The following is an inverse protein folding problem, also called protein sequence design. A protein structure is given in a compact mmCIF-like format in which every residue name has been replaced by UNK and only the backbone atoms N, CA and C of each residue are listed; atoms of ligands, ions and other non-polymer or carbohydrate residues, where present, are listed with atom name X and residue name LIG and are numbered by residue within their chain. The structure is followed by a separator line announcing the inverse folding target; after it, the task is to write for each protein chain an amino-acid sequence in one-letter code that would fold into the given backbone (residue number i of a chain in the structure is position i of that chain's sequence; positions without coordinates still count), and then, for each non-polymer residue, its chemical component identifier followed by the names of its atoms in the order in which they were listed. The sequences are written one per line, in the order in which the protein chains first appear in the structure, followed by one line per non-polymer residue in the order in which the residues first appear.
data_IF_471324198958
#
_entry.id   IF_471324198958
#
_cell.length_a   1.000
_cell.length_b   1.000
_cell.length_c   1.000
_cell.angle_alpha   90.00
_cell.angle_beta   90.00
_cell.angle_gamma   90.00
#
_symmetry.space_group_name_H-M   'P 1'
#
loop_
_entity.id
_entity.type
_entity.pdbx_description
1 polymer ?
#
# COMPACT_ATOMS: atom_id res chain seq x y z
N UNK A 1 3.87 7.64 -30.83
CA UNK A 1 2.20 7.08 -31.55
C UNK A 1 1.68 7.63 -29.73
N UNK A 2 0.62 8.50 -29.93
CA UNK A 2 -0.44 8.51 -29.03
C UNK A 2 -0.25 8.98 -27.26
N UNK A 3 0.09 9.89 -27.07
CA UNK A 3 -0.03 10.36 -25.44
C UNK A 3 -1.41 10.23 -25.67
N UNK A 4 -1.97 9.36 -24.41
CA UNK A 4 -3.33 9.59 -23.80
C UNK A 4 -3.50 10.92 -23.48
N UNK A 5 -4.15 11.32 -24.00
CA UNK A 5 -5.21 12.78 -23.50
C UNK A 5 -6.02 12.22 -22.62
N UNK A 6 -5.48 13.38 -20.98
CA UNK A 6 -5.74 13.38 -20.29
C UNK A 6 -7.63 13.69 -20.16
N UNK A 7 -8.77 12.93 -20.39
CA UNK A 7 -10.04 13.09 -20.66
C UNK A 7 -10.41 13.69 -19.42
N UNK A 8 -11.18 14.95 -19.43
CA UNK A 8 -12.13 15.61 -18.54
C UNK A 8 -13.16 15.43 -18.61
N UNK A 9 -13.67 15.18 -17.58
CA UNK A 9 -15.29 14.69 -17.79
C UNK A 9 -16.33 16.01 -17.76
N UNK A 10 -16.26 16.31 -19.46
CA UNK A 10 -17.40 16.89 -19.49
C UNK A 10 -18.73 17.02 -19.88
N UNK A 11 -19.90 17.36 -19.53
CA UNK A 11 -21.05 16.89 -18.71
C UNK A 11 -22.21 16.10 -19.48
N UNK A 12 -21.48 14.99 -20.37
CA UNK A 12 -22.59 13.80 -21.07
C UNK A 12 -21.74 12.39 -20.60
N UNK A 13 -20.86 12.21 -20.39
CA UNK A 13 -20.04 11.04 -19.76
C UNK A 13 -18.92 11.63 -19.05
N UNK A 14 -19.03 11.11 -17.65
CA UNK A 14 -18.11 10.35 -16.02
C UNK A 14 -17.25 9.45 -16.69
N UNK A 15 -15.84 9.57 -17.16
CA UNK A 15 -15.37 8.58 -16.71
C UNK A 15 -14.41 8.40 -15.53
N UNK A 16 -14.33 7.40 -14.98
CA UNK A 16 -14.26 6.54 -13.59
C UNK A 16 -12.97 5.56 -13.68
N UNK A 17 -12.15 5.83 -13.28
CA UNK A 17 -11.60 3.99 -12.18
C UNK A 17 -11.96 3.21 -11.52
N UNK A 18 -11.65 2.58 -11.31
CA UNK A 18 -12.43 1.28 -10.19
C UNK A 18 -11.72 1.18 -8.89
N UNK A 19 -10.22 1.91 -9.16
CA UNK A 19 -9.63 2.29 -7.81
C UNK A 19 -10.47 3.38 -7.18
N UNK A 20 -10.95 2.84 -5.77
CA UNK A 20 -11.06 4.19 -4.69
C UNK A 20 -10.36 3.81 -3.36
N UNK A 21 -10.44 4.44 -2.76
CA UNK A 21 -9.61 4.35 -1.56
C UNK A 21 -9.90 3.32 -0.44
N UNK A 22 -11.31 3.07 -0.58
CA UNK A 22 -11.41 2.05 0.08
C UNK A 22 -11.82 0.41 -0.62
N UNK A 23 -11.34 0.75 -2.12
CA UNK A 23 -11.06 -0.51 -2.68
C UNK A 23 -10.56 -0.05 -3.45
N UNK A 24 -9.04 -0.28 -3.20
CA UNK A 24 -7.72 0.06 -4.14
C UNK A 24 -7.83 -1.16 -5.26
N UNK A 25 -7.22 -1.23 -6.51
CA UNK A 25 -6.97 -2.10 -7.36
C UNK A 25 -5.79 -2.82 -7.18
N UNK A 26 -5.52 -4.39 -6.77
CA UNK A 26 -4.46 -4.97 -6.42
C UNK A 26 -3.32 -5.11 -7.22
N UNK A 27 -3.81 -4.75 -8.79
CA UNK A 27 -2.51 -4.75 -9.53
C UNK A 27 -1.73 -3.78 -9.89
N UNK A 28 -2.76 -2.86 -10.02
CA UNK A 28 -1.54 -1.30 -10.10
C UNK A 28 -1.76 -1.11 -8.41
N UNK A 29 -1.78 -0.87 -7.48
CA UNK A 29 -1.25 -0.77 -6.14
C UNK A 29 0.21 -1.57 -6.16
N UNK A 30 -0.01 -2.79 -6.42
CA UNK A 30 1.55 -3.32 -6.77
C UNK A 30 2.48 -2.65 -7.51
N UNK A 31 1.73 -2.42 -8.66
CA UNK A 31 2.58 -1.43 -9.50
C UNK A 31 3.47 -0.49 -9.14
N UNK A 32 2.55 0.56 -8.03
CA UNK A 32 2.70 2.10 -7.72
C UNK A 32 3.72 1.47 -6.62
N UNK A 33 3.90 0.53 -5.89
CA UNK A 33 4.52 0.35 -4.49
C UNK A 33 5.93 -0.38 -5.07
N UNK A 34 5.78 -1.28 -6.24
CA UNK A 34 7.08 -1.09 -6.58
C UNK A 34 8.16 -0.23 -7.23
N UNK A 35 6.85 0.85 -7.66
CA UNK A 35 7.67 2.39 -7.97
C UNK A 35 8.14 3.28 -6.72
N UNK A 36 7.18 3.30 -5.99
CA UNK A 36 7.86 3.50 -4.44
C UNK A 36 8.93 3.34 -3.90
N UNK A 37 9.20 2.26 -3.90
CA UNK A 37 10.46 1.23 -3.46
C UNK A 37 11.98 1.53 -4.25
N UNK A 38 11.59 1.80 -5.73
CA UNK A 38 12.56 1.60 -6.64
C UNK A 38 13.10 2.98 -6.56
N UNK A 39 12.15 4.42 -6.49
CA UNK A 39 12.61 5.60 -6.12
C UNK A 39 13.05 5.88 -4.93
N UNK A 40 12.63 4.99 -3.81
CA UNK A 40 13.90 4.98 -2.53
C UNK A 40 15.52 4.24 -2.95
N UNK A 41 15.59 3.53 -3.46
CA UNK A 41 16.68 3.00 -4.45
C UNK A 41 17.63 3.87 -5.11
N UNK A 42 16.67 4.36 -5.68
CA UNK A 42 17.60 5.75 -6.85
C UNK A 42 17.92 6.45 -6.28
N UNK A 43 16.87 6.84 -4.98
CA UNK A 43 17.50 8.72 -4.96
C UNK A 43 17.94 8.61 -2.79
N UNK A 44 18.54 7.19 -2.95
CA UNK A 44 19.14 6.93 -1.60
C UNK A 44 20.30 7.99 -1.49
N UNK A 45 20.88 8.16 -0.24
CA UNK A 45 21.72 8.89 0.69
C UNK A 45 23.15 8.26 0.05
N UNK A 46 24.06 8.76 -0.60
CA UNK A 46 25.18 8.09 -0.81
C UNK A 46 26.07 7.54 0.41
N UNK A 47 25.67 8.85 1.74
CA UNK A 47 25.90 9.03 2.87
C UNK A 47 25.83 8.04 3.47
N UNK A 48 26.22 6.51 3.21
CA UNK A 48 26.99 5.26 4.12
C UNK A 48 26.13 5.29 5.63
N UNK A 49 24.63 5.11 4.90
CA UNK A 49 24.01 4.61 6.55
C UNK A 49 23.88 3.02 6.56
N UNK A 50 24.16 2.77 7.45
CA UNK A 50 23.68 1.27 8.35
C UNK A 50 23.32 0.16 7.55
N UNK A 51 23.79 -0.56 7.05
CA UNK A 51 23.94 -2.33 6.62
C UNK A 51 23.49 -3.03 8.06
N UNK A 52 22.28 -3.12 8.23
CA UNK A 52 22.32 -4.21 9.63
C UNK A 52 22.34 -5.48 8.95
N UNK A 53 22.77 -6.19 9.58
CA UNK A 53 23.38 -7.99 9.49
C UNK A 53 21.71 -8.68 8.58
N UNK A 54 21.01 -8.43 9.61
CA UNK A 54 19.36 -9.24 9.29
C UNK A 54 18.90 -8.84 7.60
N UNK A 55 19.52 -7.82 7.35
CA UNK A 55 18.33 -7.58 5.68
C UNK A 55 19.86 -7.60 5.17
N UNK A 56 20.82 -8.44 5.15
CA UNK A 56 21.79 -8.54 4.10
C UNK A 56 21.57 -9.87 3.08
N UNK A 57 21.39 -9.63 2.03
CA UNK A 57 21.09 -11.00 1.34
C UNK A 57 22.13 -12.05 1.13
N UNK A 58 23.51 -11.90 1.75
CA UNK A 58 24.38 -12.63 1.55
C UNK A 58 25.00 -13.37 2.94
N UNK A 59 24.30 -12.58 4.01
CA UNK A 59 24.43 -13.07 5.26
C UNK A 59 23.24 -14.36 5.24
N UNK A 60 22.14 -13.71 4.94
CA UNK A 60 20.90 -14.23 4.46
C UNK A 60 20.17 -14.52 3.42
N UNK A 61 20.45 -15.78 2.39
CA UNK A 61 19.90 -15.49 0.86
C UNK A 61 18.28 -15.46 1.05
N UNK A 62 17.89 -15.74 0.26
CA UNK A 62 16.39 -15.64 -0.27
C UNK A 62 15.86 -16.97 -0.84
N UNK A 63 17.46 -17.54 -1.56
CA UNK A 63 17.05 -18.29 -2.67
C UNK A 63 18.19 -19.31 -2.69
N UNK A 64 18.66 -20.78 -3.38
CA UNK A 64 19.64 -21.36 -3.42
C UNK A 64 20.60 -21.09 -3.85
N UNK A 65 20.61 -19.85 -5.04
CA UNK A 65 21.35 -19.69 -5.73
C UNK A 65 22.07 -18.51 -5.28
N UNK A 66 23.90 -19.02 -5.38
CA UNK A 66 24.55 -18.37 -4.64
C UNK A 66 24.65 -17.17 -4.93
N UNK A 67 24.58 -15.64 -3.76
CA UNK A 67 24.08 -14.75 -4.54
C UNK A 67 25.71 -14.21 -5.17
N UNK A 68 25.25 -13.42 -5.94
CA UNK A 68 26.48 -13.34 -6.87
C UNK A 68 27.34 -12.30 -5.88
N UNK A 69 28.66 -11.93 -6.59
CA UNK A 69 29.99 -11.69 -5.16
C UNK A 69 29.78 -9.97 -5.64
N UNK A 70 28.72 -9.34 -6.81
CA UNK A 70 28.77 -7.94 -6.93
C UNK A 70 26.80 -7.47 -6.71
N UNK A 71 26.12 -8.81 -5.46
CA UNK A 71 25.19 -8.24 -5.63
C UNK A 71 24.80 -6.75 -5.18
N UNK A 72 25.83 -6.09 -4.23
CA UNK A 72 25.44 -4.76 -3.55
C UNK A 72 25.76 -3.40 -4.50
N UNK A 73 26.22 -4.25 -5.63
CA UNK A 73 26.71 -3.13 -6.91
C UNK A 73 25.50 -2.70 -7.67
N UNK A 74 24.34 -3.34 -7.93
CA UNK A 74 23.62 -3.52 -9.00
C UNK A 74 22.98 -2.66 -8.75
N UNK A 75 22.01 -1.95 -8.32
CA UNK A 75 20.74 -1.29 -8.00
C UNK A 75 19.58 -2.56 -8.78
N UNK A 76 18.23 -3.15 -8.55
CA UNK A 76 17.47 -3.59 -9.04
C UNK A 76 16.46 -2.92 -10.02
N UNK A 77 16.07 -3.74 -11.15
CA UNK A 77 15.16 -2.64 -11.84
C UNK A 77 13.80 -2.95 -11.31
N UNK A 78 12.97 -1.82 -11.88
CA UNK A 78 11.34 -1.56 -11.19
C UNK A 78 10.90 -3.00 -11.51
N UNK A 79 11.02 -3.60 -12.61
CA UNK A 79 10.47 -5.34 -12.77
C UNK A 79 10.72 -5.90 -12.33
N UNK A 80 11.95 -6.13 -11.46
CA UNK A 80 12.68 -7.34 -10.50
C UNK A 80 11.94 -7.28 -9.45
N UNK A 81 11.59 -5.75 -8.55
CA UNK A 81 11.01 -5.51 -7.49
C UNK A 81 9.19 -5.42 -7.24
N UNK A 82 8.66 -5.15 -8.73
CA UNK A 82 7.39 -5.52 -9.14
C UNK A 82 7.39 -7.05 -9.00
N UNK A 83 7.84 -7.91 -9.64
CA UNK A 83 8.23 -9.45 -9.26
C UNK A 83 7.96 -10.10 -8.56
N UNK A 84 8.98 -9.41 -7.37
CA UNK A 84 9.03 -10.25 -6.10
C UNK A 84 7.70 -9.73 -5.26
N UNK A 85 7.60 -8.69 -5.63
CA UNK A 85 6.15 -8.54 -4.43
C UNK A 85 5.13 -8.78 -5.28
N UNK A 86 4.85 -9.45 -6.15
CA UNK A 86 3.85 -9.49 -7.03
C UNK A 86 3.74 -11.18 -6.85
N UNK A 87 4.72 -12.06 -6.86
CA UNK A 87 4.89 -13.35 -6.41
C UNK A 87 4.41 -13.20 -4.89
N UNK A 88 4.92 -12.75 -4.05
CA UNK A 88 4.42 -12.74 -2.69
C UNK A 88 2.87 -12.40 -2.24
N UNK A 89 2.55 -11.74 -3.05
CA UNK A 89 1.04 -11.17 -2.84
C UNK A 89 -0.07 -12.11 -3.23
N UNK A 90 0.20 -12.92 -4.91
CA UNK A 90 -0.19 -13.73 -5.59
C UNK A 90 -0.54 -14.90 -5.13
N UNK A 91 0.82 -15.41 -4.22
CA UNK A 91 0.72 -16.45 -3.54
C UNK A 91 0.22 -16.98 -1.85
N UNK A 92 0.30 -15.67 -1.32
CA UNK A 92 -0.07 -15.66 -0.02
C UNK A 92 -1.64 -14.27 -0.08
N UNK A 93 -2.52 -14.40 -1.35
CA UNK A 93 -3.24 -13.82 -1.77
C UNK A 93 -3.63 -12.80 -1.00
N UNK A 94 -2.77 -11.71 -0.79
CA UNK A 94 -2.86 -10.54 -0.02
C UNK A 94 -3.63 -9.16 -1.01
N UNK A 95 -3.97 -8.53 -0.20
CA UNK A 95 -5.18 -7.03 -0.72
C UNK A 95 -4.62 -6.31 -0.95
N UNK A 96 -4.77 -5.14 -1.78
CA UNK A 96 -4.48 -4.14 -2.63
C UNK A 96 -3.95 -3.13 -1.25
N UNK A 97 -4.86 -3.15 0.03
CA UNK A 97 -4.75 -2.35 1.51
C UNK A 97 -3.27 -2.64 2.29
N UNK A 98 -3.32 -4.20 1.87
CA UNK A 98 -2.12 -4.66 2.45
C UNK A 98 -0.52 -4.32 1.62
N UNK A 99 -0.83 -3.99 0.43
CA UNK A 99 0.24 -3.55 -0.32
C UNK A 99 0.74 -2.22 -0.04
N UNK A 100 -0.41 -1.03 0.32
CA UNK A 100 -0.40 0.08 0.82
C UNK A 100 0.63 0.40 2.30
N UNK A 101 0.00 -0.55 3.46
CA UNK A 101 0.59 -0.66 4.87
C UNK A 101 1.77 -1.26 4.61
N UNK A 102 2.35 -2.14 3.38
CA UNK A 102 3.83 -2.55 3.26
C UNK A 102 4.81 -1.43 3.04
N UNK A 103 4.38 -0.43 2.08
CA UNK A 103 4.81 1.03 2.01
C UNK A 103 4.98 1.96 3.18
N UNK A 104 4.18 2.03 3.95
CA UNK A 104 4.35 2.57 5.17
C UNK A 104 5.07 1.83 6.48
N UNK A 105 5.35 0.46 6.36
CA UNK A 105 6.08 -0.41 7.27
C UNK A 105 7.62 0.29 6.59
N UNK A 106 7.69 -0.30 5.06
CA UNK A 106 9.01 0.23 4.47
C UNK A 106 9.84 1.94 5.21
N UNK A 107 9.25 2.81 4.69
CA UNK A 107 9.16 3.59 4.97
C UNK A 107 9.64 4.64 6.37
N UNK A 108 9.10 3.56 7.23
CA UNK A 108 8.76 3.98 9.24
C UNK A 108 10.19 3.31 8.88
N UNK A 109 10.30 1.83 8.54
CA UNK A 109 11.72 1.36 8.69
C UNK A 109 12.82 2.14 8.54
N UNK A 110 12.78 2.98 7.12
CA UNK A 110 13.85 3.57 6.93
C UNK A 110 14.32 4.71 7.32
N UNK A 111 13.22 5.73 8.13
CA UNK A 111 13.20 6.63 9.17
C UNK A 111 14.15 6.15 10.52
N UNK A 112 12.99 5.12 11.09
CA UNK A 112 13.60 4.79 12.51
C UNK A 112 14.54 4.25 12.58
N UNK A 113 14.81 3.22 12.11
CA UNK A 113 16.36 2.45 11.61
C UNK A 113 17.28 3.47 11.31
N UNK A 114 17.35 4.83 10.86
CA UNK A 114 17.84 5.01 9.67
C UNK A 114 19.15 4.58 8.94
N UNK A 115 18.08 3.67 8.48
CA UNK A 115 18.60 2.61 7.54
C UNK A 115 18.25 3.13 6.13
N UNK A 116 19.32 3.42 4.47
CA UNK A 116 18.69 3.03 3.47
C UNK A 116 18.60 1.64 2.48
N UNK A 117 17.10 1.66 2.14
CA UNK A 117 16.92 0.53 1.10
C UNK A 117 17.99 0.66 -0.24
N UNK A 118 18.87 -0.26 -0.11
CA UNK A 118 20.16 -0.61 -1.20
C UNK A 118 20.24 -2.51 -1.94
N UNK A 119 21.19 -2.47 -2.95
CA UNK A 119 20.67 -3.63 -3.80
C UNK A 119 21.18 -4.70 -2.57
N UNK A 120 21.53 -4.96 -1.57
CA UNK A 120 22.04 -5.50 -0.98
C UNK A 120 21.29 -6.14 0.20
N UNK A 121 20.43 -5.43 0.05
CA UNK A 121 19.35 -5.76 1.71
C UNK A 121 17.87 -5.56 1.10
N UNK A 122 17.50 -4.85 -0.38
CA UNK A 122 15.85 -4.33 -0.41
C UNK A 122 15.01 -5.90 -0.55
N UNK A 123 15.42 -6.94 -0.86
CA UNK A 123 14.54 -8.03 -1.00
C UNK A 123 13.88 -8.32 0.61
N UNK A 124 14.90 -8.70 1.79
CA UNK A 124 14.70 -8.65 2.58
C UNK A 124 13.76 -7.23 3.62
N UNK A 125 13.93 -6.62 3.86
CA UNK A 125 13.42 -5.42 3.71
C UNK A 125 12.03 -5.29 3.50
N UNK A 126 11.91 -5.27 1.87
CA UNK A 126 10.62 -5.52 1.42
C UNK A 126 9.47 -6.86 2.33
N UNK A 127 10.67 -8.26 2.16
CA UNK A 127 9.67 -9.29 3.04
C UNK A 127 9.09 -8.91 4.17
N UNK A 128 10.05 -8.46 4.86
CA UNK A 128 9.79 -8.12 6.26
C UNK A 128 8.82 -7.16 6.75
N UNK A 129 8.37 -6.08 5.73
CA UNK A 129 7.50 -5.10 5.45
C UNK A 129 5.99 -6.13 5.14
N UNK A 130 6.38 -6.99 4.43
CA UNK A 130 5.01 -7.63 3.47
C UNK A 130 4.41 -8.86 4.96
N UNK A 131 5.28 -9.31 5.68
CA UNK A 131 5.34 -9.75 6.72
C UNK A 131 4.22 -9.18 7.77
N UNK A 132 4.79 -8.27 8.40
CA UNK A 132 4.01 -7.21 9.28
C UNK A 132 2.70 -6.98 8.84
N UNK A 133 2.48 -5.98 7.19
CA UNK A 133 1.46 -5.81 6.82
C UNK A 133 0.88 -6.87 6.80
N UNK A 134 0.86 -8.10 6.63
CA UNK A 134 -0.10 -9.50 5.96
C UNK A 134 -0.87 -9.68 7.12
N UNK A 135 0.23 -9.82 8.54
CA UNK A 135 -0.45 -9.88 10.31
C UNK A 135 -1.21 -9.40 10.62
N UNK A 136 -1.34 -7.78 10.07
CA UNK A 136 -1.60 -6.76 11.38
C UNK A 136 -3.13 -6.29 9.95
N UNK A 137 -2.84 -6.24 8.76
CA UNK A 137 -3.79 -5.80 7.86
C UNK A 137 -4.98 -7.04 8.08
N UNK A 138 -4.30 -8.13 7.28
CA UNK A 138 -5.30 -8.65 6.70
C UNK A 138 -6.11 -9.97 8.74
N UNK A 139 -7.37 -10.15 8.13
CA UNK A 139 -7.78 -10.82 9.10
C UNK A 139 -7.93 -11.99 9.09
N UNK A 140 -7.47 -12.95 7.97
CA UNK A 140 -6.44 -14.05 7.95
C UNK A 140 -5.18 -13.90 7.81
N UNK A 141 -4.31 -14.21 8.63
CA UNK A 141 -3.35 -13.75 8.99
C UNK A 141 -2.31 -15.03 8.65
N UNK A 142 -1.48 -14.67 7.72
CA UNK A 142 -0.32 -15.79 6.73
C UNK A 142 0.75 -16.50 7.96
N UNK A 143 0.79 -17.76 8.07
CA UNK A 143 1.39 -17.78 9.00
C UNK A 143 3.33 -17.90 8.18
N UNK A 144 4.23 -18.06 8.84
CA UNK A 144 5.33 -17.77 8.73
C UNK A 144 6.32 -19.21 7.84
N UNK A 145 5.48 -20.78 8.19
CA UNK A 145 5.76 -21.58 7.47
C UNK A 145 4.67 -21.56 6.14
N UNK A 146 4.12 -20.56 5.95
CA UNK A 146 3.23 -20.52 4.37
C UNK A 146 4.52 -19.89 3.33
N UNK A 147 4.99 -18.35 4.31
CA UNK A 147 6.04 -17.87 3.09
C UNK A 147 7.27 -18.61 2.98
N UNK A 148 7.96 -19.63 3.80
CA UNK A 148 8.85 -20.74 3.66
C UNK A 148 8.42 -22.04 2.75
N UNK A 149 6.99 -21.90 2.42
CA UNK A 149 6.36 -23.00 1.23
C UNK A 149 6.58 -21.87 -0.47
N UNK A 150 5.86 -20.85 -0.31
CA UNK A 150 6.30 -19.49 -1.19
C UNK A 150 7.89 -19.72 -1.52
N UNK A 151 8.90 -18.99 -0.53
CA UNK A 151 10.41 -19.09 -0.23
C UNK A 151 11.08 -20.17 0.16
N UNK A 152 11.00 -21.43 -0.82
CA UNK A 152 11.21 -22.62 -0.30
C UNK A 152 12.84 -22.95 0.11
N UNK A 153 13.77 -22.05 -0.15
CA UNK A 153 15.05 -22.08 0.74
C UNK A 153 15.05 -21.31 2.38
N UNK A 154 13.92 -20.62 2.66
CA UNK A 154 14.36 -19.74 4.06
C UNK A 154 13.96 -20.62 5.29
N UNK A 155 14.23 -20.67 6.03
CA UNK A 155 14.09 -21.62 7.00
C UNK A 155 13.16 -20.82 7.99
N UNK A 156 11.79 -21.28 8.89
CA UNK A 156 11.27 -20.92 9.47
C UNK A 156 11.92 -19.99 10.66
N UNK A 157 12.68 -20.63 11.22
CA UNK A 157 13.47 -19.93 11.95
C UNK A 157 13.91 -18.49 11.38
N UNK A 158 14.67 -18.13 10.08
CA UNK A 158 15.26 -17.10 10.01
C UNK A 158 13.89 -15.94 9.58
N UNK A 159 13.09 -16.59 8.78
CA UNK A 159 11.59 -15.89 8.69
C UNK A 159 10.89 -15.40 10.14
N UNK A 160 11.08 -15.82 11.09
CA UNK A 160 10.82 -15.48 12.41
C UNK A 160 11.82 -14.49 12.94
N UNK A 161 12.88 -14.90 12.87
CA UNK A 161 13.87 -13.56 13.35
C UNK A 161 13.96 -12.37 13.01
N UNK A 162 13.75 -11.73 11.41
CA UNK A 162 13.48 -10.94 10.26
C UNK A 162 12.11 -10.61 10.97
N UNK A 163 10.73 -11.15 11.42
CA UNK A 163 9.23 -10.55 11.88
C UNK A 163 9.83 -10.02 12.85
N UNK A 164 10.35 -10.62 13.84
CA UNK A 164 10.61 -9.98 15.55
C UNK A 164 11.67 -8.70 15.13
N UNK A 165 12.94 -8.54 14.16
CA UNK A 165 13.85 -7.40 13.90
C UNK A 165 13.01 -6.32 13.69
N UNK A 166 12.53 -6.71 12.59
CA UNK A 166 11.79 -5.82 12.02
C UNK A 166 10.53 -4.84 12.53
N UNK A 167 9.94 -5.43 13.80
CA UNK A 167 8.94 -5.19 14.65
C UNK A 167 9.85 -4.41 15.55
N UNK A 168 10.59 -5.09 16.21
CA UNK A 168 11.56 -3.87 17.51
C UNK A 168 12.10 -2.71 16.63
N UNK A 169 12.44 -3.05 15.03
CA UNK A 169 13.02 -1.68 14.87
C UNK A 169 11.91 -0.51 14.72
N UNK A 170 10.67 -1.26 14.46
CA UNK A 170 9.56 -0.05 14.08
C UNK A 170 9.17 0.07 15.63
N UNK A 171 9.52 0.23 16.36
CA UNK A 171 9.22 0.24 17.81
C UNK A 171 7.84 0.03 18.42
N UNK A 172 7.53 -1.65 17.81
CA UNK A 172 6.18 -1.83 17.66
C UNK A 172 4.95 -0.88 17.50
N UNK A 173 4.90 0.06 16.36
CA UNK A 173 4.44 1.22 16.06
C UNK A 173 3.65 0.68 14.30
N UNK A 174 2.95 -0.30 14.96
CA UNK A 174 1.99 -1.16 13.76
C UNK A 174 0.54 -0.52 13.92
N UNK A 175 0.17 0.65 14.13
CA UNK A 175 -0.86 1.46 14.29
C UNK A 175 -0.95 2.41 13.03
N UNK A 176 -1.64 2.26 11.53
CA UNK A 176 -1.42 2.88 10.82
C UNK A 176 -3.47 3.48 10.55
N UNK A 177 -3.11 4.87 11.18
CA UNK A 177 -4.60 5.83 11.19
C UNK A 177 -4.72 5.59 9.44
N UNK A 178 -6.56 5.79 9.37
CA UNK A 178 -7.16 6.12 8.47
C UNK A 178 -6.32 7.29 7.38
N UNK A 179 -6.13 8.51 7.93
CA UNK A 179 -5.54 9.74 7.32
C UNK A 179 -3.80 8.74 6.73
N UNK A 180 -2.63 8.32 7.80
CA UNK A 180 -2.32 7.89 7.31
C UNK A 180 -2.50 7.27 5.74
N UNK A 181 -2.92 6.26 6.04
CA UNK A 181 -3.45 5.01 4.96
C UNK A 181 -4.35 5.65 3.70
N UNK A 182 -5.00 6.62 3.67
CA UNK A 182 -5.23 7.84 2.41
C UNK A 182 -4.44 8.65 1.74
N UNK A 183 -3.52 8.72 3.00
CA UNK A 183 -2.42 10.27 2.14
C UNK A 183 -1.55 9.03 1.52
N UNK A 184 -1.08 7.92 1.63
CA UNK A 184 -0.33 7.29 1.08
C UNK A 184 -0.78 6.33 -0.54
N UNK A 185 -2.19 5.88 -0.24
CA UNK A 185 -3.24 5.81 -1.51
C UNK A 185 -3.04 6.89 -2.52
N UNK A 186 -3.40 8.08 -1.92
CA UNK A 186 -3.07 9.15 -3.04
C UNK A 186 -1.82 9.63 -3.48
N UNK A 187 -0.83 9.24 -2.48
CA UNK A 187 0.63 10.03 -2.95
C UNK A 187 0.68 8.75 -4.01
N UNK A 188 0.43 7.33 -3.50
CA UNK A 188 0.73 6.37 -5.04
C UNK A 188 -0.16 6.96 -6.53
N UNK A 189 -1.04 7.13 -6.08
CA UNK A 189 -2.16 7.51 -7.47
C UNK A 189 -1.15 8.71 -8.02
N UNK A 190 -1.04 9.44 -7.69
CA UNK A 190 -0.16 10.85 -7.68
C UNK A 190 1.20 10.32 -8.81
N UNK A 191 1.86 9.17 -7.77
CA UNK A 191 2.99 8.87 -8.71
C UNK A 191 3.13 8.43 -9.62
N UNK A 192 1.68 7.58 -9.80
CA UNK A 192 1.45 6.39 -10.70
C UNK A 192 1.48 7.72 -12.09
N UNK A 193 0.31 8.59 -11.28
CA UNK A 193 0.19 9.54 -12.81
C UNK A 193 1.50 10.47 -13.39
N UNK A 194 2.54 10.48 -12.79
CA UNK A 194 3.04 11.26 -13.08
C UNK A 194 4.13 10.44 -13.96
N UNK A 195 4.06 8.77 -13.57
CA UNK A 195 4.72 8.29 -14.73
C UNK A 195 4.29 7.48 -15.40
N UNK A 196 3.08 7.65 -16.11
CA UNK A 196 2.34 7.19 -16.96
C UNK A 196 1.63 5.47 -16.70
N UNK A 197 1.43 5.08 -15.69
CA UNK A 197 1.11 4.27 -14.83
C UNK A 197 -0.08 4.25 -14.72
N UNK A 198 -1.13 5.77 -14.58
CA UNK A 198 -2.11 6.23 -14.86
C UNK A 198 -3.09 5.21 -15.57
N UNK A 199 -4.16 5.04 -14.34
CA UNK A 199 -5.55 4.17 -14.79
C UNK A 199 -5.92 4.65 -16.46
N UNK A 200 -6.77 3.68 -16.56
CA UNK A 200 -7.73 3.81 -18.22
C UNK A 200 -8.85 4.26 -17.22
N UNK A 201 -9.15 5.47 -17.34
CA UNK A 201 -10.41 5.88 -17.14
C UNK A 201 -11.29 4.81 -18.12
N UNK A 202 -12.43 4.54 -17.63
CA UNK A 202 -13.47 3.79 -18.39
C UNK A 202 -14.89 4.98 -18.21
N UNK A 203 -15.42 4.85 -19.17
CA UNK A 203 -17.30 5.05 -19.17
C UNK A 203 -17.92 4.73 -18.02
N UNK A 204 -18.32 5.15 -17.41
CA UNK A 204 -19.53 5.44 -16.26
C UNK A 204 -20.50 4.11 -17.16
N UNK A 205 -20.59 3.47 -16.88
CA UNK A 205 -21.54 2.05 -17.77
C UNK A 205 -22.65 2.83 -17.25
N UNK A 206 -24.34 2.46 -17.86
CA UNK A 206 -25.38 2.18 -16.86
C UNK A 206 -25.38 1.33 -15.85
N UNK A 207 -25.14 0.58 -15.80
CA UNK A 207 -25.14 -0.95 -14.72
C UNK A 207 -24.52 -0.12 -13.36
N UNK A 208 -23.14 0.16 -13.87
CA UNK A 208 -21.99 1.14 -12.71
C UNK A 208 -23.21 2.07 -11.81
N UNK A 209 -23.45 2.91 -13.08
CA UNK A 209 -24.30 3.81 -12.60
C UNK A 209 -25.68 3.50 -11.52
N UNK A 210 -26.27 2.93 -11.98
CA UNK A 210 -27.46 1.87 -10.91
C UNK A 210 -27.04 1.25 -9.84
N UNK A 211 -25.38 0.93 -9.54
CA UNK A 211 -25.20 0.23 -8.53
C UNK A 211 -24.61 1.31 -7.48
N UNK A 212 -23.42 2.19 -8.57
CA UNK A 212 -23.82 3.20 -7.55
C UNK A 212 -24.40 4.08 -6.30
N UNK A 213 -25.59 4.52 -7.23
CA UNK A 213 -26.81 5.05 -6.96
C UNK A 213 -27.54 4.15 -5.59
N UNK A 214 -27.60 2.65 -5.91
CA UNK A 214 -28.27 1.92 -4.74
C UNK A 214 -27.03 1.77 -3.74
N UNK A 215 -25.83 1.84 -3.74
CA UNK A 215 -25.20 1.97 -2.68
C UNK A 215 -25.09 3.36 -1.90
N UNK A 216 -25.65 4.87 -2.64
CA UNK A 216 -25.52 5.74 -1.98
C UNK A 216 -27.06 6.11 -1.35
N UNK A 217 -27.87 5.41 -1.93
CA UNK A 217 -29.12 5.60 -1.48
C UNK A 217 -28.94 4.84 -0.05
N UNK A 218 -27.94 3.73 0.18
CA UNK A 218 -27.83 2.80 1.13
C UNK A 218 -27.23 3.13 2.41
N UNK A 219 -26.10 4.10 1.60
CA UNK A 219 -24.81 5.11 2.69
C UNK A 219 -25.95 6.40 3.42
N UNK A 220 -26.90 6.91 2.43
CA UNK A 220 -27.38 8.28 2.97
C UNK A 220 -28.44 7.69 4.48
N UNK A 221 -28.87 6.09 4.39
CA UNK A 221 -29.87 6.17 5.00
C UNK A 221 -29.56 5.41 5.93
N UNK A 222 -28.26 4.90 6.45
CA UNK A 222 -27.29 4.69 7.79
C UNK A 222 -27.03 6.05 7.77
N UNK A 223 -26.76 6.83 7.35
CA UNK A 223 -26.70 8.40 8.09
C UNK A 223 -28.01 9.08 9.12
N UNK A 224 -28.27 8.95 7.62
CA UNK A 224 -29.84 9.83 8.75
C UNK A 224 -30.38 8.49 9.84
N UNK A 225 -30.11 7.63 9.46
CA UNK A 225 -30.22 6.92 11.37
C UNK A 225 -29.08 6.84 12.05
N UNK A 226 -27.50 7.10 11.90
CA UNK A 226 -26.56 7.93 12.79
C UNK A 226 -26.86 9.35 13.52
N UNK A 227 -27.21 9.77 12.23
CA UNK A 227 -27.82 11.49 12.81
C UNK A 227 -29.14 11.25 13.83
N UNK A 228 -30.15 10.40 13.40
CA UNK A 228 -31.32 10.24 14.82
C UNK A 228 -30.70 9.75 15.70
N UNK A 229 -30.01 8.49 15.64
CA UNK A 229 -28.77 8.31 17.26
C UNK A 229 -28.19 9.34 17.68
N UNK A 230 -27.69 10.24 17.04
CA UNK A 230 -26.77 11.57 17.90
C UNK A 230 -27.82 12.22 18.77
N UNK A 231 -28.94 12.52 17.56
CA UNK A 231 -30.01 13.81 17.95
C UNK A 231 -30.57 13.45 19.76
N UNK A 232 -30.65 11.90 19.43
CA UNK A 232 -31.26 11.37 21.21
C UNK A 232 -30.22 11.54 22.45
N UNK A 233 -28.68 11.75 21.90
CA UNK A 233 -27.84 11.78 23.24
C UNK A 233 -27.45 13.43 22.87
N UNK A 234 -27.77 14.48 22.38
CA UNK A 234 -27.79 15.75 23.01
C UNK A 234 -29.30 16.62 22.88
N UNK A 235 -29.82 16.67 23.93
CA UNK A 235 -30.76 17.42 24.40
C UNK A 235 -30.13 18.54 25.60
N UNK A 236 -28.95 19.70 25.52
CA UNK A 236 -29.28 20.38 25.86
C UNK A 236 -29.82 21.87 25.17
N UNK A 237 -30.98 22.52 26.08
CA UNK A 237 -31.43 23.13 25.06
C UNK A 237 -30.16 24.21 24.99
N UNK A 238 -30.09 25.03 23.73
CA UNK A 238 -30.47 26.40 23.15
C UNK A 238 -30.49 26.91 21.99
N UNK A 239 -31.45 27.68 21.42
CA UNK A 239 -31.62 27.84 19.87
C UNK A 239 -30.54 28.61 19.39
N UNK A 240 -30.15 28.73 17.79
CA UNK A 240 -29.87 29.47 17.45
C UNK A 240 -29.23 28.73 15.84
N UNK A 241 -30.27 29.09 15.01
CA UNK A 241 -30.24 28.87 13.48
C UNK A 241 -29.29 27.28 13.36
N UNK A 242 -30.34 26.51 12.26
CA UNK A 242 -29.81 25.37 11.93
C UNK A 242 -29.34 26.61 10.79
N UNK A 243 -27.77 26.33 10.54
CA UNK A 243 -26.92 26.55 9.33
C UNK A 243 -27.44 25.10 8.37
N UNK A 244 -27.98 25.44 7.26
CA UNK A 244 -28.11 24.05 6.06
C UNK A 244 -26.52 24.23 5.81
N UNK A 245 -25.60 23.44 6.22
CA UNK A 245 -24.47 23.11 5.38
C UNK A 245 -24.69 22.15 3.93
N UNK A 246 -24.92 22.43 3.23
CA UNK A 246 -24.38 21.53 1.84
C UNK A 246 -22.80 21.44 1.92
N UNK A 247 -22.68 20.04 1.88
CA UNK A 247 -21.25 19.49 1.12
C UNK A 247 -20.99 19.22 -0.21
N UNK A 248 -20.00 20.25 -0.74
CA UNK A 248 -19.99 20.73 -2.19
C UNK A 248 -19.18 18.91 -2.09
N UNK A 249 -19.58 18.36 -2.97
CA UNK A 249 -19.09 17.33 -3.82
C UNK A 249 -17.96 18.39 -5.09
N UNK A 250 -16.81 18.35 -4.89
CA UNK A 250 -15.39 18.66 -5.58
C UNK A 250 -15.41 17.78 -6.08
N UNK A 251 -15.78 17.97 -7.80
CA UNK A 251 -15.64 17.58 -8.67
C UNK A 251 -13.81 16.98 -9.55
#
# INVERSE_FOLDING_TARGET
PGQLRRKYSSCSTIFLDDSTVSQPNLKYTIKCVALAIYYHIKNRDTDGRMLLDIFDENLHPLSKSEVPPDYDKHDPEQKQIYRFVRTLFSAAQLTAECAIVTLVYLERLLTYAEIDICPANWKRIVLGAILLASKVWDDQAVWNVDYCQILKDITVEDMNELERQFLELLQFNINVPSSVYAKYYFDLRSLAEANNLSFPLEPLSRDRAYKLEAISRLCEDKYKDFRKGAKKRSVSADNLTVVRWSPAIIS
#
